data_IF_062203470550
#
_entry.id   IF_062203470550
#
_cell.length_a   1.000
_cell.length_b   1.000
_cell.length_c   1.000
_cell.angle_alpha   90.00
_cell.angle_beta   90.00
_cell.angle_gamma   90.00
#
_symmetry.space_group_name_H-M   'P 1'
#
loop_
_entity.id
_entity.type
_entity.pdbx_description
1 polymer ?
#
# COMPACT_ATOMS: atom_id res chain seq x y z
N UNK A 1 -23.18 -3.65 -7.27
CA UNK A 1 -22.41 -3.35 -6.24
C UNK A 1 -20.76 -3.66 -5.44
N UNK A 2 -20.17 -3.15 -5.39
CA UNK A 2 -18.38 -3.43 -5.40
C UNK A 2 -18.41 -4.13 -4.55
N UNK A 3 -17.49 -5.25 -4.02
CA UNK A 3 -16.78 -6.05 -3.62
C UNK A 3 -15.64 -5.71 -3.58
N UNK A 4 -14.82 -5.17 -1.96
CA UNK A 4 -13.76 -4.83 -2.34
C UNK A 4 -12.49 -6.14 -1.09
N UNK A 5 -11.77 -7.13 -1.88
CA UNK A 5 -11.02 -8.00 -0.96
C UNK A 5 -10.36 -7.59 -0.74
N UNK A 6 -9.79 -7.37 0.25
CA UNK A 6 -8.41 -6.81 0.97
C UNK A 6 -7.76 -6.96 2.07
N UNK A 7 -6.38 -6.67 2.39
CA UNK A 7 -6.34 -7.18 3.93
C UNK A 7 -6.16 -5.73 4.72
N UNK A 8 -4.98 -5.46 5.68
CA UNK A 8 -4.67 -4.28 6.71
C UNK A 8 -4.49 -3.49 5.34
N UNK A 9 -4.83 -1.98 6.07
CA UNK A 9 -4.27 -0.86 5.70
C UNK A 9 -2.68 -0.50 5.48
N UNK A 10 -2.11 -1.65 4.51
CA UNK A 10 -1.01 -1.47 3.76
C UNK A 10 -0.81 -1.03 2.22
N UNK A 11 0.00 -0.55 1.93
CA UNK A 11 0.28 0.25 1.05
C UNK A 11 -0.83 -0.32 -0.46
N UNK A 12 -1.07 -1.74 -0.38
CA UNK A 12 -1.45 -2.32 -1.89
C UNK A 12 -3.14 -1.96 -1.54
N UNK A 13 -3.49 -2.41 0.07
CA UNK A 13 -5.25 -2.28 0.18
C UNK A 13 -5.72 -1.04 0.48
N UNK A 14 -4.67 -0.36 1.14
CA UNK A 14 -4.64 0.60 1.34
C UNK A 14 -5.08 2.20 0.63
N UNK A 15 -4.24 2.35 -0.76
CA UNK A 15 -4.76 2.74 -1.98
C UNK A 15 -6.06 2.67 -2.82
N UNK A 16 -6.44 1.91 -2.37
CA UNK A 16 -7.79 1.58 -3.27
C UNK A 16 -8.93 1.62 -2.34
N UNK A 17 -8.91 1.40 -0.69
CA UNK A 17 -9.81 1.81 0.20
C UNK A 17 -10.28 3.59 0.23
N UNK A 18 -8.56 3.78 -0.17
CA UNK A 18 -8.73 5.67 0.16
C UNK A 18 -9.27 6.15 -1.24
N UNK A 19 -8.76 5.39 -2.14
CA UNK A 19 -10.12 6.45 -3.62
C UNK A 19 -11.15 5.58 -3.46
N UNK A 20 -11.86 4.57 -3.55
CA UNK A 20 -13.27 4.40 -2.49
C UNK A 20 -13.84 5.32 -1.84
N UNK A 21 -13.35 5.39 -0.82
CA UNK A 21 -13.93 6.52 0.51
C UNK A 21 -14.05 8.15 0.17
N UNK A 22 -12.70 8.38 -1.31
CA UNK A 22 -13.06 9.48 -1.11
C UNK A 22 -14.08 9.86 -2.40
N UNK A 23 -14.75 8.97 -3.25
CA UNK A 23 -15.38 9.14 -4.23
C UNK A 23 -16.48 8.46 -3.50
N UNK A 24 -17.31 8.09 -2.51
CA UNK A 24 -17.99 7.93 -1.65
C UNK A 24 -19.22 6.83 -2.02
N UNK A 25 -18.04 5.69 -2.99
CA UNK A 25 -18.31 4.70 -3.82
C UNK A 25 -18.93 3.48 -2.71
N UNK A 26 -20.15 3.02 -2.30
CA UNK A 26 -20.71 1.96 -1.69
C UNK A 26 -19.77 0.48 -2.38
N UNK A 27 -18.80 0.33 -1.15
CA UNK A 27 -18.35 -1.64 -1.02
C UNK A 27 -18.35 -1.79 -0.27
N UNK A 28 -18.84 -3.61 -0.74
CA UNK A 28 -19.00 -4.85 0.77
C UNK A 28 -16.99 -4.62 0.68
N UNK A 29 -16.43 -4.96 2.14
CA UNK A 29 -15.04 -4.87 2.55
C UNK A 29 -15.45 -6.43 3.02
N UNK A 30 -14.31 -7.12 2.21
CA UNK A 30 -14.26 -8.52 2.26
C UNK A 30 -12.81 -8.69 2.51
N UNK A 31 -12.59 -8.61 4.37
CA UNK A 31 -11.50 -8.75 5.01
C UNK A 31 -10.58 -10.14 4.60
N UNK A 32 -9.47 -10.34 4.40
CA UNK A 32 -8.60 -11.59 3.74
C UNK A 32 -7.38 -11.65 4.54
N UNK A 33 -7.68 -12.61 5.64
CA UNK A 33 -6.23 -12.71 6.56
C UNK A 33 -5.16 -13.41 5.83
N UNK A 34 -3.79 -12.38 5.00
CA UNK A 34 -3.07 -13.05 4.30
C UNK A 34 -1.92 -14.21 5.55
N UNK A 35 -2.14 -13.86 6.62
CA UNK A 35 -1.04 -14.45 7.43
C UNK A 35 -2.31 -15.98 7.71
N UNK A 36 -3.08 -16.24 7.71
CA UNK A 36 -4.07 -17.61 7.45
C UNK A 36 -4.36 -18.12 6.20
N UNK A 37 -3.24 -16.96 4.99
CA UNK A 37 -3.24 -17.76 3.54
C UNK A 37 -4.31 -17.65 3.23
N UNK A 38 -5.88 -16.84 3.47
CA UNK A 38 -7.26 -17.36 3.27
C UNK A 38 -7.55 -16.74 2.12
N UNK A 39 -6.72 -15.98 1.20
CA UNK A 39 -6.23 -16.06 -0.39
C UNK A 39 -5.99 -17.44 -1.09
N UNK A 40 -5.54 -18.22 -0.35
CA UNK A 40 -5.20 -19.42 -1.04
C UNK A 40 -6.52 -20.46 -0.68
N UNK A 41 -7.18 -20.29 -0.11
CA UNK A 41 -8.39 -21.05 0.30
C UNK A 41 -9.39 -21.42 -1.20
N UNK A 42 -10.20 -22.18 -0.96
CA UNK A 42 -11.50 -21.94 -2.42
C UNK A 42 -12.36 -21.11 -2.74
N UNK A 43 -13.06 -20.88 -1.08
CA UNK A 43 -13.42 -19.46 -1.65
C UNK A 43 -13.69 -18.42 -1.54
N UNK A 44 -12.07 -18.19 -1.68
CA UNK A 44 -11.52 -16.70 -2.48
C UNK A 44 -11.36 -17.09 -3.70
N UNK A 45 -10.43 -18.25 -4.28
CA UNK A 45 -10.24 -18.71 -5.36
C UNK A 45 -11.80 -18.99 -6.44
N UNK A 46 -12.71 -19.12 -5.74
CA UNK A 46 -13.88 -19.48 -6.51
C UNK A 46 -14.49 -17.92 -7.03
N UNK A 47 -14.17 -16.78 -6.46
CA UNK A 47 -14.38 -15.59 -6.72
C UNK A 47 -13.02 -15.26 -8.19
N UNK A 48 -11.42 -15.34 -7.50
CA UNK A 48 -11.01 -14.86 -8.78
C UNK A 48 -9.62 -16.13 -8.74
N UNK A 49 -9.38 -16.19 -10.02
CA UNK A 49 -7.80 -16.98 -10.12
C UNK A 49 -6.62 -16.02 -10.40
N UNK A 50 -5.74 -16.94 -9.73
CA UNK A 50 -4.89 -15.95 -9.34
C UNK A 50 -4.22 -15.25 -7.77
N UNK A 51 -5.36 -15.77 -7.33
CA UNK A 51 -5.33 -15.36 -5.41
C UNK A 51 -3.97 -14.22 -5.07
N UNK A 52 -4.45 -13.33 -5.92
CA UNK A 52 -4.60 -11.81 -5.16
C UNK A 52 -5.17 -11.16 -4.16
N UNK A 53 -4.59 -9.91 -3.27
CA UNK A 53 -5.23 -9.46 -2.86
C UNK A 53 -4.62 -8.07 -2.78
N UNK A 54 -4.52 -6.30 -2.78
CA UNK A 54 -6.37 -6.41 -2.64
C UNK A 54 -7.10 -6.53 -4.32
N UNK A 55 -8.46 -7.42 -4.26
CA UNK A 55 -9.05 -7.05 -5.49
C UNK A 55 -10.20 -6.44 -5.19
N UNK A 56 -10.82 -5.94 -6.72
CA UNK A 56 -11.86 -5.50 -6.60
C UNK A 56 -12.77 -6.16 -7.73
N UNK A 57 -13.78 -6.18 -7.13
CA UNK A 57 -15.11 -6.96 -7.67
C UNK A 57 -15.90 -5.90 -8.20
N UNK A 58 -16.28 -5.90 -9.22
CA UNK A 58 -17.21 -5.11 -9.94
C UNK A 58 -18.23 -5.67 -10.95
N UNK A 59 -19.15 -6.39 -10.32
CA UNK A 59 -19.99 -6.43 -11.20
C UNK A 59 -19.79 -8.27 -11.85
N UNK A 60 -19.41 -8.70 -12.84
CA UNK A 60 -18.49 -9.50 -13.70
C UNK A 60 -17.13 -9.25 -13.44
N UNK A 61 -16.92 -8.16 -13.41
CA UNK A 61 -15.12 -7.84 -13.72
C UNK A 61 -14.71 -7.85 -12.41
N UNK A 62 -13.01 -8.78 -12.26
CA UNK A 62 -12.74 -8.72 -10.95
C UNK A 62 -10.95 -8.37 -11.48
N UNK A 63 -10.61 -6.91 -10.85
CA UNK A 63 -9.49 -5.97 -10.88
C UNK A 63 -8.51 -7.05 -9.86
N UNK A 64 -7.44 -6.99 -10.64
CA UNK A 64 -6.51 -7.63 -9.09
C UNK A 64 -5.11 -7.31 -9.06
N UNK A 65 -4.54 -6.38 -10.15
CA UNK A 65 -3.72 -5.30 -10.16
C UNK A 65 -3.61 -4.19 -9.75
N UNK A 66 -3.39 -3.56 -8.27
CA UNK A 66 -3.56 -2.42 -7.43
C UNK A 66 -3.75 -0.90 -8.38
N UNK A 67 -2.60 -1.00 -8.90
CA UNK A 67 -2.02 0.12 -9.76
C UNK A 67 -3.04 0.69 -10.62
N UNK A 68 -3.50 -0.43 -11.51
CA UNK A 68 -4.28 -0.60 -12.87
C UNK A 68 -5.85 -0.33 -12.23
N UNK A 69 -6.28 -1.02 -11.30
CA UNK A 69 -7.36 -0.87 -10.55
C UNK A 69 -7.40 0.67 -10.07
N UNK A 70 -6.56 0.98 -9.25
CA UNK A 70 -6.70 2.53 -9.08
C UNK A 70 -6.64 3.55 -9.79
N UNK A 71 -5.80 2.94 -11.27
CA UNK A 71 -6.04 3.83 -12.73
C UNK A 71 -7.50 3.78 -12.94
N UNK A 72 -8.48 2.85 -12.50
CA UNK A 72 -9.60 2.42 -12.91
C UNK A 72 -10.74 3.55 -11.99
N UNK A 73 -10.51 2.92 -10.85
CA UNK A 73 -11.23 3.92 -9.85
C UNK A 73 -11.18 5.44 -9.81
N UNK A 74 -9.54 5.84 -10.65
CA UNK A 74 -9.47 7.37 -10.93
C UNK A 74 -10.41 8.12 -11.53
N UNK A 75 -10.94 7.21 -12.98
CA UNK A 75 -11.77 7.96 -13.84
C UNK A 75 -13.00 7.30 -14.27
N UNK A 76 -13.46 5.75 -13.43
CA UNK A 76 -14.75 5.46 -12.99
C UNK A 76 -15.80 5.60 -12.58
N UNK A 77 -15.55 7.22 -11.70
CA UNK A 77 -16.36 7.20 -10.71
C UNK A 77 -16.46 8.76 -10.23
N UNK A 78 -17.18 9.65 -9.91
CA UNK A 78 -16.79 10.82 -9.24
C UNK A 78 -16.94 10.74 -8.16
N UNK A 79 -16.30 12.06 -7.10
CA UNK A 79 -15.39 12.79 -8.50
C UNK A 79 -14.57 12.28 -8.98
N UNK A 80 -13.62 12.47 -10.27
CA UNK A 80 -13.06 12.46 -10.52
C UNK A 80 -10.98 12.45 -9.75
N UNK A 81 -10.39 11.69 -9.55
CA UNK A 81 -9.36 11.94 -8.95
C UNK A 81 -7.94 11.99 -9.67
N UNK A 82 -8.14 12.63 -11.02
CA UNK A 82 -6.96 12.42 -12.11
C UNK A 82 -7.63 13.90 -13.09
N UNK A 83 -6.32 14.64 -13.76
CA UNK A 83 -6.07 15.39 -14.67
C UNK A 83 -7.34 15.01 -15.76
N UNK A 84 -8.07 15.98 -16.29
CA UNK A 84 -8.70 15.65 -17.61
C UNK A 84 -8.06 15.67 -18.66
N UNK A 85 -6.98 16.54 -18.71
CA UNK A 85 -6.30 16.79 -19.83
C UNK A 85 -5.09 15.26 -20.28
N UNK A 86 -5.12 14.93 -21.03
CA UNK A 86 -4.36 13.55 -21.61
C UNK A 86 -2.58 13.77 -21.16
N UNK A 87 -2.24 15.06 -21.37
CA UNK A 87 -0.73 15.38 -20.32
C UNK A 87 -0.79 15.11 -18.91
N UNK A 88 -1.48 15.40 -18.29
CA UNK A 88 -1.63 15.87 -16.59
C UNK A 88 -1.67 13.99 -16.39
N UNK A 89 -2.82 13.29 -16.96
CA UNK A 89 -3.22 11.70 -17.00
C UNK A 89 -1.51 11.22 -16.99
N UNK A 90 -0.71 11.06 -18.27
CA UNK A 90 -0.24 10.75 -18.55
C UNK A 90 1.13 10.99 -16.76
N UNK A 91 1.20 12.33 -16.36
CA UNK A 91 2.07 12.52 -15.47
C UNK A 91 1.91 11.70 -14.42
N UNK A 92 0.57 11.76 -13.98
CA UNK A 92 0.18 10.84 -12.73
C UNK A 92 0.48 9.59 -12.90
N UNK A 93 0.09 8.54 -14.22
CA UNK A 93 0.35 7.82 -13.76
C UNK A 93 2.47 7.28 -14.44
N UNK A 94 3.05 7.75 -15.21
CA UNK A 94 4.37 8.09 -14.93
C UNK A 94 4.54 8.00 -13.49
N UNK A 95 4.03 9.17 -12.69
CA UNK A 95 4.60 9.23 -11.33
C UNK A 95 4.12 8.19 -10.18
N UNK A 96 3.20 7.30 -10.33
CA UNK A 96 2.78 6.16 -9.90
C UNK A 96 3.38 4.73 -9.62
N UNK A 97 4.30 4.63 -11.42
CA UNK A 97 4.71 3.85 -11.58
C UNK A 97 5.79 3.83 -11.01
N UNK A 98 6.71 4.75 -10.78
CA UNK A 98 7.96 5.48 -10.94
C UNK A 98 8.26 4.99 -9.14
N UNK A 99 6.83 5.55 -8.77
CA UNK A 99 7.10 5.28 -6.98
C UNK A 99 6.77 4.08 -6.78
N UNK A 100 5.93 3.31 -7.28
CA UNK A 100 6.17 1.83 -7.02
C UNK A 100 7.21 1.15 -7.45
N UNK A 101 7.71 1.43 -8.20
CA UNK A 101 8.60 0.97 -8.90
C UNK A 101 10.16 0.64 -7.66
N UNK A 102 10.48 2.27 -7.21
CA UNK A 102 11.36 2.48 -6.47
C UNK A 102 11.07 2.10 -4.65
N UNK A 103 9.31 2.14 -4.39
CA UNK A 103 9.04 1.79 -2.97
C UNK A 103 8.68 0.80 -2.69
N UNK A 104 7.85 0.07 -3.39
CA UNK A 104 6.98 -0.83 -3.05
C UNK A 104 7.83 -2.08 -2.28
N UNK A 105 8.33 -2.35 -2.83
CA UNK A 105 9.48 -3.57 -2.19
C UNK A 105 10.14 -3.24 -1.10
N UNK A 106 10.84 -2.22 -1.26
CA UNK A 106 11.76 -1.78 -0.50
C UNK A 106 10.97 -1.49 1.00
N UNK A 107 9.90 -0.91 0.84
CA UNK A 107 8.96 -0.72 2.19
C UNK A 107 8.62 -1.35 2.24
N UNK A 108 8.22 -2.73 2.30
CA UNK A 108 7.38 -3.84 1.96
C UNK A 108 8.36 -5.07 3.07
N UNK A 109 9.50 -4.71 2.25
CA UNK A 109 10.98 -5.44 2.99
C UNK A 109 10.99 -4.70 4.72
N UNK A 110 11.46 -3.11 4.40
CA UNK A 110 11.24 -2.83 5.81
C UNK A 110 10.55 -2.83 7.15
N UNK A 111 9.23 -2.75 6.96
CA UNK A 111 8.17 -2.89 7.03
C UNK A 111 7.54 -4.32 7.73
N UNK A 112 8.13 -5.33 6.73
CA UNK A 112 8.11 -6.86 7.13
C UNK A 112 9.06 -7.41 8.17
N UNK A 113 10.54 -6.88 8.35
CA UNK A 113 11.92 -6.79 8.74
C UNK A 113 11.88 -6.42 9.94
N UNK A 114 11.11 -4.67 10.50
CA UNK A 114 10.95 -4.26 11.61
C UNK A 114 10.04 -4.34 12.36
N UNK A 115 8.77 -4.41 11.86
CA UNK A 115 7.54 -4.67 12.42
C UNK A 115 6.41 -5.61 12.01
N UNK A 116 6.29 -6.22 11.37
CA UNK A 116 5.80 -7.75 11.55
C UNK A 116 6.06 -8.79 11.49
N UNK A 117 7.67 -9.18 11.03
CA UNK A 117 7.99 -10.65 11.57
C UNK A 117 7.99 -10.34 13.37
N UNK A 118 8.41 -9.27 13.93
CA UNK A 118 9.11 -9.37 15.51
C UNK A 118 7.62 -9.24 16.20
N UNK A 119 6.39 -8.38 15.43
CA UNK A 119 5.44 -8.39 16.03
C UNK A 119 4.38 -9.84 16.27
N UNK A 120 4.99 -10.83 15.49
CA UNK A 120 4.33 -12.06 15.43
C UNK A 120 5.05 -13.19 16.60
N UNK A 121 4.63 -13.68 17.83
CA UNK A 121 4.66 -14.55 18.63
C UNK A 121 5.64 -15.63 17.74
N UNK A 122 6.34 -16.18 18.09
CA UNK A 122 6.62 -17.72 17.77
C UNK A 122 5.94 -18.94 17.57
N UNK A 123 4.88 -18.87 18.02
CA UNK A 123 4.09 -19.82 17.80
C UNK A 123 3.48 -19.41 16.08
N UNK A 124 2.63 -18.29 16.24
CA UNK A 124 2.16 -17.75 15.02
C UNK A 124 3.29 -17.69 13.63
N UNK A 125 4.19 -17.19 13.97
CA UNK A 125 5.36 -17.82 13.12
C UNK A 125 5.64 -18.76 12.20
N UNK A 126 5.89 -19.88 13.06
CA UNK A 126 6.10 -20.93 12.79
C UNK A 126 4.37 -21.73 12.36
N UNK A 127 3.44 -21.59 12.51
CA UNK A 127 2.01 -21.99 11.82
C UNK A 127 1.97 -20.94 10.66
N UNK A 128 2.47 -20.00 10.25
CA UNK A 128 2.62 -18.81 9.23
C UNK A 128 3.42 -20.14 8.31
N UNK A 129 4.72 -20.27 8.82
CA UNK A 129 5.86 -21.30 8.06
C UNK A 129 5.00 -22.32 7.25
N UNK A 130 4.50 -23.16 8.53
CA UNK A 130 3.88 -24.79 8.60
C UNK A 130 2.71 -24.31 7.21
N UNK A 131 1.89 -23.48 7.06
CA UNK A 131 0.85 -22.70 6.25
C UNK A 131 1.59 -22.82 4.73
N UNK A 132 2.64 -22.17 4.94
CA UNK A 132 3.37 -21.55 3.49
C UNK A 132 4.10 -22.99 2.88
N UNK A 133 4.14 -23.87 3.61
CA UNK A 133 5.25 -24.80 3.22
C UNK A 133 3.94 -25.80 2.49
N UNK A 134 2.86 -25.52 2.69
CA UNK A 134 1.76 -26.68 2.62
C UNK A 134 1.39 -26.11 1.24
N UNK A 135 1.88 -24.55 1.15
CA UNK A 135 1.06 -24.53 -0.68
C UNK A 135 1.36 -25.46 -1.86
N UNK A 136 -0.14 -25.54 -2.33
CA UNK A 136 0.40 -26.45 -3.67
C UNK A 136 0.70 -26.01 -5.09
N UNK A 137 0.79 -24.86 -5.17
CA UNK A 137 1.41 -23.78 -6.42
C UNK A 137 2.64 -23.31 -5.59
N UNK A 138 3.84 -24.07 -6.87
CA UNK A 138 5.10 -23.46 -6.29
C UNK A 138 5.31 -22.24 -6.46
N UNK A 139 4.84 -21.53 -7.09
CA UNK A 139 4.70 -19.78 -7.79
C UNK A 139 4.57 -19.13 -6.43
N UNK A 140 2.82 -19.85 -5.75
CA UNK A 140 2.29 -18.84 -4.62
C UNK A 140 3.47 -18.82 -3.33
N UNK A 141 4.21 -20.39 -3.21
CA UNK A 141 5.13 -20.45 -2.17
C UNK A 141 6.43 -19.56 -2.30
N UNK A 142 6.62 -19.61 -3.55
CA UNK A 142 7.82 -18.79 -3.83
C UNK A 142 7.75 -16.95 -3.94
N UNK A 143 6.66 -16.71 -3.57
CA UNK A 143 5.98 -15.42 -3.58
C UNK A 143 6.55 -15.42 -1.66
N UNK A 144 5.67 -16.27 -1.41
CA UNK A 144 5.81 -16.38 0.59
C UNK A 144 7.40 -16.42 0.89
N UNK A 145 8.26 -17.11 0.46
CA UNK A 145 9.58 -17.44 0.52
C UNK A 145 10.09 -16.04 0.74
N UNK A 146 9.72 -15.41 -0.52
CA UNK A 146 10.58 -13.85 -0.27
C UNK A 146 9.87 -12.95 0.79
N UNK A 147 8.80 -13.11 1.15
CA UNK A 147 8.40 -12.32 2.40
C UNK A 147 8.33 -12.93 3.87
N UNK A 148 9.06 -14.07 3.79
CA UNK A 148 9.76 -14.69 4.99
C UNK A 148 11.41 -14.66 5.03
N UNK A 149 11.89 -14.77 3.69
CA UNK A 149 13.21 -14.83 3.84
C UNK A 149 13.61 -12.39 4.31
N UNK A 150 12.49 -11.69 3.69
CA UNK A 150 12.25 -10.68 4.26
C UNK A 150 12.42 -10.48 5.68
N UNK A 151 11.92 -11.29 6.86
CA UNK A 151 12.32 -11.22 8.10
C UNK A 151 14.00 -11.22 8.74
N UNK A 152 13.96 -12.21 7.86
CA UNK A 152 16.11 -12.41 7.82
C UNK A 152 16.84 -11.52 7.04
N UNK A 153 16.40 -10.25 6.50
CA UNK A 153 17.01 -9.66 5.58
C UNK A 153 18.82 -9.06 6.52
N UNK A 154 19.62 -9.04 5.59
CA UNK A 154 20.76 -8.96 6.12
C UNK A 154 20.96 -7.12 6.28
N UNK A 155 22.08 -6.92 6.78
CA UNK A 155 22.57 -5.50 7.00
C UNK A 155 22.22 -4.93 5.79
N UNK A 156 23.10 -5.19 4.77
CA UNK A 156 23.10 -4.54 3.15
C UNK A 156 22.01 -4.59 2.71
N UNK A 157 21.19 -6.04 3.04
CA UNK A 157 19.99 -5.97 2.31
C UNK A 157 18.91 -4.63 2.74
N UNK A 158 19.05 -4.32 4.16
CA UNK A 158 18.72 -3.18 4.59
C UNK A 158 18.71 -1.92 4.29
N UNK A 159 20.17 -1.79 3.98
CA UNK A 159 20.77 -0.28 3.56
C UNK A 159 20.75 -0.30 2.22
N UNK A 160 20.06 -1.53 1.46
CA UNK A 160 20.25 -0.94 0.12
C UNK A 160 18.75 -0.38 0.31
N UNK A 161 17.78 -1.26 0.62
CA UNK A 161 16.40 -0.71 0.56
C UNK A 161 16.01 0.44 1.25
N UNK A 162 16.69 0.87 2.37
CA UNK A 162 17.14 2.52 2.58
C UNK A 162 17.08 3.45 1.99
N UNK A 163 18.41 3.59 0.79
CA UNK A 163 18.81 3.89 -0.02
C UNK A 163 17.98 4.36 -1.00
N UNK A 164 17.19 3.01 -1.57
CA UNK A 164 15.88 3.62 -2.34
C UNK A 164 15.27 4.12 -2.04
N UNK A 165 14.69 3.78 -1.18
CA UNK A 165 13.52 5.23 -0.18
C UNK A 165 14.14 6.11 -0.17
N UNK A 166 15.26 6.48 0.22
CA UNK A 166 15.15 7.55 0.68
C UNK A 166 15.72 8.35 -0.85
N UNK A 167 15.89 7.91 -2.28
CA UNK A 167 15.56 8.42 -3.49
C UNK A 167 14.29 8.92 -3.66
N UNK A 168 13.71 7.84 -3.31
CA UNK A 168 11.66 7.98 -3.36
C UNK A 168 11.21 9.09 -2.85
N UNK A 169 12.30 9.64 -1.47
CA UNK A 169 11.87 10.23 -0.69
C UNK A 169 12.42 11.97 -0.82
N UNK A 170 13.31 11.75 -1.26
CA UNK A 170 13.77 13.22 -1.90
C UNK A 170 13.20 13.75 -2.83
N UNK A 171 12.70 12.45 -4.05
CA UNK A 171 12.03 13.20 -4.99
C UNK A 171 10.32 13.67 -4.93
N UNK A 172 9.74 12.76 -3.51
CA UNK A 172 8.55 13.41 -3.30
C UNK A 172 8.68 15.15 -2.71
N UNK A 173 9.99 15.46 -1.63
CA UNK A 173 10.10 16.13 -1.03
C UNK A 173 10.41 17.39 -2.11
N UNK A 174 11.40 17.20 -3.42
CA UNK A 174 11.44 18.16 -4.39
C UNK A 174 10.00 18.59 -5.05
N UNK A 175 9.20 17.68 -5.32
CA UNK A 175 8.27 17.76 -6.40
C UNK A 175 7.21 18.96 -5.49
N UNK A 176 7.36 18.51 -4.02
CA UNK A 176 6.09 19.34 -2.96
C UNK A 176 7.20 20.63 -2.45
N UNK A 177 8.23 20.97 -2.84
CA UNK A 177 9.18 22.29 -3.41
C UNK A 177 8.16 23.64 -3.45
N UNK A 178 7.78 23.33 -4.25
CA UNK A 178 6.58 24.68 -4.87
C UNK A 178 5.00 24.21 -5.06
N UNK A 179 4.64 22.96 -4.15
CA UNK A 179 3.23 22.60 -4.89
C UNK A 179 3.00 22.31 -3.51
N UNK A 180 1.31 22.26 -3.69
CA UNK A 180 0.33 21.36 -2.53
C UNK A 180 0.29 20.02 -2.76
N UNK A 181 0.67 19.51 -4.13
CA UNK A 181 0.46 18.31 -4.19
C UNK A 181 1.53 17.42 -5.41
N UNK A 182 1.25 16.25 -5.58
CA UNK A 182 2.41 15.75 -6.44
C UNK A 182 2.66 16.03 -7.72
N UNK A 183 1.15 16.01 -8.28
CA UNK A 183 0.65 16.18 -10.15
C UNK A 183 0.09 17.27 -9.87
N UNK A 184 0.14 18.10 -10.60
CA UNK A 184 -0.46 19.46 -11.01
C UNK A 184 -0.89 20.49 -9.51
N UNK A 185 -2.26 20.58 -9.99
CA UNK A 185 -2.82 21.84 -8.66
C UNK A 185 -3.72 21.19 -7.68
N UNK A 186 -4.04 19.66 -8.25
CA UNK A 186 -5.17 18.99 -7.45
C UNK A 186 -4.37 17.57 -6.54
N UNK A 187 -5.19 17.29 -5.62
CA UNK A 187 -5.55 15.82 -5.23
C UNK A 187 -5.72 14.74 -6.07
N UNK A 188 -5.10 14.15 -6.35
CA UNK A 188 -4.95 12.61 -7.27
C UNK A 188 -4.83 11.52 -6.83
N UNK A 189 -4.35 10.41 -7.30
CA UNK A 189 -4.54 9.31 -7.16
C UNK A 189 -2.96 8.80 -6.74
N UNK A 190 -2.21 9.88 -7.60
CA UNK A 190 -0.74 9.84 -7.50
C UNK A 190 -0.36 10.68 -5.82
N UNK A 191 -1.08 11.27 -5.35
CA UNK A 191 -1.42 11.69 -3.93
C UNK A 191 -1.30 10.47 -3.21
N UNK A 192 -2.58 9.54 -3.26
CA UNK A 192 -3.31 8.75 -3.00
C UNK A 192 -1.91 7.42 -2.61
N UNK A 193 -1.40 7.20 -4.04
CA UNK A 193 -0.47 6.23 -4.27
C UNK A 193 0.94 6.53 -3.34
N UNK A 194 1.29 7.46 -3.52
CA UNK A 194 2.39 7.98 -2.95
C UNK A 194 1.79 8.08 -1.05
N UNK A 195 0.95 8.58 -0.99
CA UNK A 195 0.80 8.13 0.80
C UNK A 195 0.95 6.86 1.55
N UNK A 196 0.11 6.09 0.25
CA UNK A 196 -0.37 4.60 0.68
C UNK A 196 1.09 4.10 0.75
N UNK A 197 2.05 4.69 0.39
CA UNK A 197 3.59 3.53 0.25
C UNK A 197 4.41 4.37 1.37
N UNK A 198 3.95 5.95 1.48
CA UNK A 198 5.24 6.47 2.29
C UNK A 198 4.45 6.74 4.11
N UNK A 199 3.58 6.84 4.14
CA UNK A 199 2.89 6.87 5.68
C UNK A 199 3.67 6.44 6.79
N UNK A 200 3.77 5.58 6.79
CA UNK A 200 4.70 4.64 7.77
C UNK A 200 5.69 5.23 7.74
N UNK A 201 6.46 5.82 6.88
CA UNK A 201 7.98 5.86 6.84
C UNK A 201 8.09 7.11 7.56
N UNK A 202 7.83 8.54 8.38
CA UNK A 202 8.45 8.87 9.52
C UNK A 202 8.30 8.32 10.78
N UNK A 203 8.00 6.81 10.93
CA UNK A 203 8.02 5.92 12.28
C UNK A 203 9.35 4.51 11.80
N UNK A 204 9.24 4.33 10.59
CA UNK A 204 9.99 2.78 10.61
C UNK A 204 11.27 3.73 9.63
N UNK A 205 11.40 5.20 9.42
CA UNK A 205 13.03 5.26 8.69
C UNK A 205 12.60 6.52 9.45
N UNK A 206 12.81 7.27 10.39
CA UNK A 206 12.73 8.74 11.33
C UNK A 206 14.03 9.12 10.28
N UNK A 207 15.22 8.77 10.13
CA UNK A 207 16.35 8.80 9.39
C UNK A 207 15.97 9.73 7.92
N UNK A 208 15.29 8.70 7.39
CA UNK A 208 14.96 9.24 6.30
C UNK A 208 14.08 10.70 6.25
N UNK A 209 12.81 10.54 7.01
CA UNK A 209 11.64 11.02 7.09
C UNK A 209 11.24 11.84 7.99
N UNK A 210 11.41 12.96 8.57
CA UNK A 210 11.85 14.12 9.78
C UNK A 210 11.74 15.26 9.09
N UNK A 211 11.17 15.99 10.28
CA UNK A 211 11.27 17.68 9.74
C UNK A 211 12.51 18.50 9.59
N UNK A 212 13.52 18.01 9.31
CA UNK A 212 14.78 18.68 9.14
C UNK A 212 15.56 18.07 7.26
N UNK A 213 15.00 17.05 7.31
CA UNK A 213 14.95 16.54 5.92
C UNK A 213 14.07 16.70 4.80
N UNK A 214 12.69 16.11 5.02
CA UNK A 214 11.61 16.18 4.74
C UNK A 214 10.13 17.27 5.05
N UNK A 215 10.95 18.13 5.06
CA UNK A 215 9.68 19.22 5.77
C UNK A 215 8.17 19.08 4.90
N UNK A 216 8.26 19.11 3.82
CA UNK A 216 7.79 19.15 2.90
C UNK A 216 6.52 17.92 2.68
N UNK A 217 7.31 16.96 2.55
CA UNK A 217 6.64 15.55 2.47
C UNK A 217 5.86 15.90 4.41
N UNK A 218 6.29 15.63 5.34
CA UNK A 218 5.79 15.41 6.70
C UNK A 218 4.60 16.48 6.63
N UNK A 219 4.42 17.63 5.47
CA UNK A 219 3.05 18.60 6.05
C UNK A 219 2.44 18.62 5.09
N UNK A 220 2.54 17.49 3.69
CA UNK A 220 1.74 16.77 2.51
C UNK A 220 1.33 15.79 3.46
N UNK A 221 2.44 14.95 4.13
CA UNK A 221 1.34 13.44 4.67
C UNK A 221 0.87 13.84 6.15
N UNK A 222 0.81 14.94 6.20
CA UNK A 222 -0.54 15.58 7.35
C UNK A 222 -1.39 15.80 6.84
N UNK A 223 -1.29 16.99 5.17
CA UNK A 223 -2.52 17.16 4.82
C UNK A 223 -3.44 16.27 4.29
N UNK A 224 -2.45 14.64 3.67
CA UNK A 224 -3.57 13.89 3.21
C UNK A 224 -3.92 13.06 4.43
N UNK A 225 -3.32 12.61 5.65
CA UNK A 225 -3.42 12.23 6.55
C UNK A 225 -5.17 12.79 6.93
N UNK A 226 -4.84 13.97 7.28
CA UNK A 226 -6.37 14.59 7.73
C UNK A 226 -7.28 14.76 7.23
N UNK A 227 -7.38 14.15 5.63
CA UNK A 227 -9.17 13.67 4.88
C UNK A 227 -9.65 12.45 5.48
N UNK A 228 -10.90 12.99 5.51
CA UNK A 228 -11.87 12.10 6.41
C UNK A 228 -11.51 10.54 5.65
N UNK A 229 -11.74 10.50 4.94
CA UNK A 229 -11.58 9.26 3.46
C UNK A 229 -10.02 8.60 4.11
N UNK A 230 -9.19 9.05 4.09
CA UNK A 230 -7.67 8.51 4.76
C UNK A 230 -8.16 7.83 6.23
N UNK A 231 -8.63 8.92 6.58
CA UNK A 231 -8.85 8.57 8.40
C UNK A 231 -9.64 7.31 8.45
N UNK A 232 -10.27 7.06 7.99
CA UNK A 232 -12.01 6.07 7.64
C UNK A 232 -10.90 4.48 7.45
N UNK A 233 -9.90 5.04 6.23
CA UNK A 233 -9.02 3.77 5.59
C UNK A 233 -8.37 3.20 6.60
N UNK A 234 -7.71 4.02 7.19
CA UNK A 234 -6.32 3.67 8.30
C UNK A 234 -7.11 2.78 9.52
N UNK A 235 -8.12 3.03 10.04
CA UNK A 235 -9.49 2.32 10.65
C UNK A 235 -9.56 1.03 10.45
N UNK A 236 -9.41 0.55 8.81
CA UNK A 236 -9.87 -0.26 8.70
C UNK A 236 -8.88 -2.01 9.08
N UNK A 237 -8.16 -1.53 9.59
CA UNK A 237 -7.60 -2.76 10.02
C UNK A 237 -8.06 -3.55 11.28
N UNK A 238 -7.74 -4.74 11.06
CA UNK A 238 -8.17 -5.66 12.10
C UNK A 238 -7.02 -6.45 13.20
N UNK A 239 -5.84 -6.41 12.81
CA UNK A 239 -5.01 -7.11 13.18
C UNK A 239 -3.85 -7.01 14.66
N UNK A 240 -4.14 -5.78 14.10
CA UNK A 240 -3.34 -4.65 15.27
C UNK A 240 -1.85 -5.09 15.39
N UNK A 241 -1.29 -5.67 14.35
CA UNK A 241 0.43 -5.74 13.69
C UNK A 241 0.59 -4.84 13.27
N UNK A 242 1.88 -3.69 14.39
CA UNK A 242 2.07 -2.29 14.21
C UNK A 242 0.75 -1.18 13.93
N UNK A 243 0.34 -1.71 15.23
CA UNK A 243 -0.83 -0.21 15.00
C UNK A 243 0.31 1.24 15.13
N UNK A 244 0.96 1.06 16.34
CA UNK A 244 2.14 2.06 16.57
C UNK A 244 2.45 3.11 15.01
N UNK A 245 2.95 2.14 14.28
CA UNK A 245 3.44 2.19 12.93
C UNK A 245 2.69 2.97 11.71
N UNK A 246 1.28 2.74 11.74
CA UNK A 246 0.57 2.59 10.53
C UNK A 246 -0.68 3.47 11.38
N UNK A 247 -0.50 3.85 12.40
CA UNK A 247 -1.44 4.73 12.96
C UNK A 247 -1.36 6.20 12.10
N UNK A 248 -2.07 7.44 12.20
CA UNK A 248 -1.99 8.56 11.66
C UNK A 248 -0.92 9.46 12.33
N UNK A 249 -0.35 10.14 11.81
CA UNK A 249 0.86 10.89 11.91
C UNK A 249 -0.41 12.56 12.68
N UNK A 250 -0.28 12.46 14.29
CA UNK A 250 -0.96 13.39 15.09
C UNK A 250 -0.60 14.89 14.74
#
# INVERSE_FOLDING_TARGET
MLDLYHWEPNAESLKLIIALKEKNVPFQSRYVDLLELEHHGDAFKAVADGARVPMLVDGADAFTDSQLTLEYLAEAYEPRLAPTDPTGWYDVQAWTAQLDQALSANVRLLGWHTVTAPAMRDTQRQAFLDRVAKLPQPQAAAGWAQVTSDAEASEDQLANARERIGQGVDKIEMALAGADWLVGDAYSVADINAFALTHTLPRLAPELVNGSRTPKMLAWLKRVGDRAAVREALAMGKTGLGQDVYAPLV
#
